data_IF_810397502384
#
_entry.id   IF_810397502384
#
_cell.length_a   1.000
_cell.length_b   1.000
_cell.length_c   1.000
_cell.angle_alpha   90.00
_cell.angle_beta   90.00
_cell.angle_gamma   90.00
#
_symmetry.space_group_name_H-M   'P 1'
#
loop_
_entity.id
_entity.type
_entity.pdbx_description
1 polymer ?
#
# COMPACT_ATOMS: atom_id res chain seq x y z
N UNK A 1 -22.34 0.77 53.27
CA UNK A 1 -22.85 -0.13 52.79
C UNK A 1 -24.36 -0.47 52.33
N UNK A 2 -25.22 -0.29 53.74
CA UNK A 2 -26.45 -0.16 53.61
C UNK A 2 -27.39 1.33 52.91
N UNK A 3 -26.40 2.24 53.04
CA UNK A 3 -27.23 3.39 52.91
C UNK A 3 -26.00 4.35 51.61
N UNK A 4 -25.01 3.97 51.46
CA UNK A 4 -24.46 4.11 50.59
C UNK A 4 -23.12 5.21 51.44
N UNK A 5 -22.97 5.38 52.79
CA UNK A 5 -22.19 6.16 53.43
C UNK A 5 -20.73 5.47 54.07
N UNK A 6 -20.75 4.30 53.65
CA UNK A 6 -19.47 3.26 54.30
C UNK A 6 -19.00 2.48 53.13
N UNK A 7 -17.56 2.79 52.83
CA UNK A 7 -16.93 2.06 51.92
C UNK A 7 -16.24 1.11 52.93
N UNK A 8 -16.40 0.06 52.37
CA UNK A 8 -15.38 -1.48 52.98
C UNK A 8 -14.77 -1.98 51.78
N UNK A 9 -13.50 -2.33 52.21
CA UNK A 9 -12.09 -2.88 51.80
C UNK A 9 -11.34 -4.00 52.18
N UNK A 10 -11.47 -5.51 51.54
CA UNK A 10 -11.10 -6.15 52.33
C UNK A 10 -9.16 -6.10 52.67
N UNK A 11 -8.37 -6.83 53.23
CA UNK A 11 -6.90 -6.83 53.43
C UNK A 11 -6.30 -6.64 51.69
N UNK A 12 -6.68 -7.22 51.02
CA UNK A 12 -6.16 -7.18 49.74
C UNK A 12 -6.61 -5.70 48.66
N UNK A 13 -7.16 -4.43 49.58
CA UNK A 13 -7.57 -3.43 49.00
C UNK A 13 -8.88 -3.70 48.23
N UNK A 14 -9.83 -4.61 48.29
CA UNK A 14 -10.11 -4.65 47.26
C UNK A 14 -11.89 -4.32 47.53
N UNK A 15 -12.51 -4.02 47.24
CA UNK A 15 -14.28 -3.72 47.39
C UNK A 15 -15.05 -4.15 47.95
N UNK A 16 -15.88 -4.63 49.06
CA UNK A 16 -16.71 -5.48 49.65
C UNK A 16 -17.85 -4.86 49.93
N UNK A 17 -18.89 -5.46 49.80
CA UNK A 17 -20.27 -4.96 49.91
C UNK A 17 -20.92 -5.94 51.27
N UNK A 18 -21.72 -5.09 51.32
CA UNK A 18 -22.57 -5.53 52.89
C UNK A 18 -23.27 -6.93 53.10
N UNK A 19 -23.45 -7.19 51.61
CA UNK A 19 -24.08 -9.08 51.69
C UNK A 19 -22.79 -9.83 51.62
N UNK A 20 -21.53 -9.66 51.08
CA UNK A 20 -20.69 -10.67 51.05
C UNK A 20 -19.63 -10.66 52.02
N UNK A 21 -19.53 -9.75 52.79
CA UNK A 21 -18.34 -9.06 53.62
C UNK A 21 -18.71 -10.36 55.50
N UNK A 22 -18.27 -11.69 55.58
CA UNK A 22 -18.39 -12.30 56.47
C UNK A 22 -18.11 -11.81 57.67
N UNK A 23 -18.76 -12.49 58.46
CA UNK A 23 -18.25 -11.79 60.32
C UNK A 23 -16.95 -12.23 60.64
N UNK A 24 -16.12 -13.26 60.16
CA UNK A 24 -14.65 -13.52 60.17
C UNK A 24 -14.01 -12.57 59.59
N UNK A 25 -14.27 -11.94 58.76
CA UNK A 25 -13.36 -11.19 58.01
C UNK A 25 -13.38 -9.21 57.92
N UNK A 26 -14.58 -9.04 58.89
CA UNK A 26 -14.49 -7.62 59.56
C UNK A 26 -13.23 -7.37 59.91
N UNK A 27 -12.88 -7.68 61.22
CA UNK A 27 -11.27 -7.31 61.74
C UNK A 27 -10.10 -7.27 60.56
N UNK A 28 -10.74 -7.69 59.46
CA UNK A 28 -9.31 -7.76 58.14
C UNK A 28 -9.68 -6.92 57.27
N UNK A 29 -11.38 -6.47 57.33
CA UNK A 29 -11.38 -5.11 56.34
C UNK A 29 -11.52 -3.33 56.83
N UNK A 30 -11.01 -2.56 56.41
CA UNK A 30 -10.97 -1.50 56.23
C UNK A 30 -12.02 -0.61 55.80
N UNK A 31 -12.87 0.29 56.93
CA UNK A 31 -14.00 0.78 56.61
C UNK A 31 -13.59 2.59 56.24
N UNK A 32 -14.02 3.22 55.23
CA UNK A 32 -13.61 4.29 55.20
C UNK A 32 -15.28 5.05 54.66
N UNK A 33 -15.81 6.37 55.19
CA UNK A 33 -16.92 7.06 55.41
C UNK A 33 -16.78 7.65 54.01
N UNK A 34 -17.80 7.34 53.31
CA UNK A 34 -18.10 7.65 51.92
C UNK A 34 -18.98 8.96 51.40
N UNK A 35 -18.15 10.20 51.68
CA UNK A 35 -18.49 11.39 51.95
C UNK A 35 -19.16 11.90 50.86
N UNK A 36 -18.89 11.66 49.65
CA UNK A 36 -19.88 11.59 48.21
C UNK A 36 -20.95 10.82 48.50
N UNK A 37 -22.18 11.44 47.92
CA UNK A 37 -23.17 10.62 47.73
C UNK A 37 -24.01 11.54 46.23
N UNK A 38 -24.22 10.47 45.10
CA UNK A 38 -24.82 10.52 43.91
C UNK A 38 -26.34 10.32 43.84
N UNK A 39 -26.81 11.89 43.47
CA UNK A 39 -28.21 12.04 43.17
C UNK A 39 -28.75 11.35 41.88
N UNK A 40 -30.09 10.96 41.90
CA UNK A 40 -30.69 10.12 40.92
C UNK A 40 -30.75 11.22 39.75
N UNK A 41 -30.48 12.21 39.64
CA UNK A 41 -30.47 13.23 38.30
C UNK A 41 -28.89 12.49 37.31
N UNK A 42 -27.71 12.95 38.69
CA UNK A 42 -26.63 12.08 38.29
C UNK A 42 -26.58 11.16 37.72
N UNK A 43 -27.18 10.02 38.44
CA UNK A 43 -26.93 8.70 38.15
C UNK A 43 -27.95 8.68 36.43
N UNK A 44 -28.80 9.22 35.98
CA UNK A 44 -29.33 9.19 34.75
C UNK A 44 -28.07 10.06 33.79
N UNK A 45 -28.18 10.89 34.03
CA UNK A 45 -26.19 11.51 33.39
C UNK A 45 -25.41 10.61 33.02
N UNK A 46 -25.10 10.17 34.10
CA UNK A 46 -23.94 9.29 34.26
C UNK A 46 -24.19 8.07 32.68
N UNK A 47 -25.38 7.64 32.67
CA UNK A 47 -25.92 6.03 32.47
C UNK A 47 -26.07 6.72 30.58
N UNK A 48 -26.14 8.42 30.55
CA UNK A 48 -26.61 8.67 28.78
C UNK A 48 -25.04 8.75 28.47
N UNK A 49 -24.17 9.10 29.54
CA UNK A 49 -22.24 8.78 28.79
C UNK A 49 -21.87 7.70 28.48
N UNK A 50 -22.72 6.45 29.61
CA UNK A 50 -22.25 5.12 29.17
C UNK A 50 -23.09 4.96 27.92
N UNK A 51 -24.12 5.33 27.32
CA UNK A 51 -25.07 5.22 26.42
C UNK A 51 -24.33 6.00 24.71
N UNK A 52 -23.69 6.86 24.89
CA UNK A 52 -22.96 7.88 23.99
C UNK A 52 -21.67 7.40 23.56
N UNK A 53 -21.14 6.65 24.50
CA UNK A 53 -20.04 5.62 24.62
C UNK A 53 -19.98 4.56 24.06
N UNK A 54 -21.37 3.96 23.63
CA UNK A 54 -21.82 2.52 23.50
C UNK A 54 -21.25 1.52 24.54
N UNK A 55 -21.61 1.66 25.73
CA UNK A 55 -21.20 0.96 27.15
C UNK A 55 -22.77 0.50 27.38
N UNK A 56 -23.01 -0.58 27.68
CA UNK A 56 -24.54 -0.79 28.00
C UNK A 56 -24.58 -0.49 29.46
N UNK A 57 -25.30 0.12 29.99
CA UNK A 57 -24.88 0.31 31.73
C UNK A 57 -26.75 0.32 32.23
N UNK A 58 -27.00 -0.63 33.41
CA UNK A 58 -28.32 -1.13 33.72
C UNK A 58 -27.95 0.02 34.83
N UNK A 59 -29.03 0.41 36.04
CA UNK A 59 -29.30 1.36 36.69
C UNK A 59 -28.94 0.42 38.02
N UNK A 60 -27.89 0.87 38.58
CA UNK A 60 -27.10 0.23 39.68
C UNK A 60 -25.62 -0.37 39.46
N UNK A 61 -25.43 -0.24 38.15
CA UNK A 61 -24.46 -0.87 37.74
C UNK A 61 -23.27 -0.25 37.55
N UNK A 62 -23.35 1.44 37.86
CA UNK A 62 -22.51 2.32 36.95
C UNK A 62 -20.95 1.91 37.56
N UNK A 63 -21.11 2.15 38.93
CA UNK A 63 -19.72 1.71 39.41
C UNK A 63 -18.90 0.52 38.88
N UNK A 64 -19.86 -0.56 39.08
CA UNK A 64 -19.00 -1.45 38.31
C UNK A 64 -18.77 -1.79 36.99
N UNK A 65 -19.36 -0.62 36.08
CA UNK A 65 -19.23 -0.74 34.60
C UNK A 65 -18.13 0.62 34.25
N UNK A 66 -17.80 1.86 35.66
CA UNK A 66 -16.68 2.13 34.87
C UNK A 66 -15.51 2.26 34.36
N UNK A 67 -14.68 1.40 34.96
CA UNK A 67 -13.96 0.53 34.21
C UNK A 67 -13.97 -0.13 33.16
N UNK A 68 -14.82 -0.57 32.63
CA UNK A 68 -15.06 -0.51 31.03
C UNK A 68 -15.44 0.65 30.29
N UNK A 69 -15.96 1.86 30.55
CA UNK A 69 -16.16 2.88 30.06
C UNK A 69 -14.83 3.46 30.01
N UNK A 70 -14.07 3.64 31.18
CA UNK A 70 -12.68 4.26 30.56
C UNK A 70 -11.93 3.24 29.23
N UNK A 71 -11.87 2.28 29.65
CA UNK A 71 -11.49 1.46 28.89
C UNK A 71 -11.85 1.76 26.78
N UNK A 72 -12.99 1.82 27.06
CA UNK A 72 -13.85 2.43 25.43
C UNK A 72 -13.33 3.75 25.46
N UNK A 73 -13.54 4.48 26.28
CA UNK A 73 -12.48 5.87 25.62
C UNK A 73 -11.08 5.91 25.19
N UNK A 74 -10.52 5.20 26.08
CA UNK A 74 -9.18 4.76 25.37
C UNK A 74 -9.11 4.16 24.31
N UNK A 75 -9.86 3.06 24.11
CA UNK A 75 -9.92 2.60 22.52
C UNK A 75 -10.30 3.60 21.65
N UNK A 76 -11.11 4.55 21.91
CA UNK A 76 -11.90 5.44 20.70
C UNK A 76 -10.58 6.58 20.45
N UNK A 77 -9.92 7.31 21.75
CA UNK A 77 -8.46 7.64 21.86
C UNK A 77 -7.48 7.18 20.81
N UNK A 78 -7.36 5.54 20.91
CA UNK A 78 -6.13 5.29 20.40
C UNK A 78 -6.54 5.23 18.58
N UNK A 79 -7.60 5.41 18.54
CA UNK A 79 -8.00 4.89 17.19
C UNK A 79 -8.06 6.73 16.03
N UNK A 80 -8.17 7.66 17.34
CA UNK A 80 -8.46 8.81 16.71
C UNK A 80 -6.74 9.60 16.38
N UNK A 81 -6.10 9.10 16.35
CA UNK A 81 -4.66 9.67 15.83
C UNK A 81 -4.17 8.33 15.53
N UNK A 82 -2.63 8.55 15.10
CA UNK A 82 -1.33 7.66 15.17
C UNK A 82 0.26 8.76 14.58
N UNK A 83 0.29 7.25 13.91
CA UNK A 83 1.90 7.95 13.07
C UNK A 83 1.44 8.83 12.06
N UNK A 84 2.24 9.53 11.54
CA UNK A 84 2.22 10.12 10.54
C UNK A 84 2.10 9.53 9.32
N UNK A 85 0.85 9.97 8.16
CA UNK A 85 0.54 11.20 8.26
C UNK A 85 -1.11 11.23 9.01
N UNK A 86 -1.06 10.41 10.02
CA UNK A 86 -2.92 10.89 11.05
C UNK A 86 -2.02 11.64 12.03
N UNK A 87 -3.02 12.45 12.40
CA UNK A 87 -3.30 13.53 13.78
C UNK A 87 -2.40 12.57 14.61
N UNK A 88 -1.96 13.26 15.79
CA UNK A 88 -1.13 13.13 16.46
C UNK A 88 -2.19 12.14 17.30
N UNK A 89 -1.82 11.12 18.54
CA UNK A 89 -2.94 10.56 19.70
C UNK A 89 -3.39 12.15 20.31
N UNK A 90 -4.83 11.30 21.03
CA UNK A 90 -5.18 12.87 21.64
C UNK A 90 -5.24 12.60 22.92
N UNK A 91 -4.74 13.79 23.87
CA UNK A 91 -4.13 13.70 24.88
C UNK A 91 -5.06 12.93 25.90
N UNK A 92 -4.69 12.25 26.99
CA UNK A 92 -5.68 11.15 27.55
C UNK A 92 -6.28 11.78 29.29
N UNK A 93 -5.86 13.05 29.12
CA UNK A 93 -6.23 14.03 30.81
C UNK A 93 -7.33 13.87 31.38
N UNK A 94 -8.36 14.01 30.71
CA UNK A 94 -9.98 14.07 31.07
C UNK A 94 -10.18 12.39 31.80
N UNK A 95 -9.35 11.49 30.98
CA UNK A 95 -9.32 9.91 31.18
C UNK A 95 -8.35 9.80 32.46
N UNK A 96 -7.41 9.92 32.33
CA UNK A 96 -6.66 9.71 33.71
C UNK A 96 -6.76 10.64 35.13
N UNK A 97 -7.73 11.61 35.10
CA UNK A 97 -8.09 12.37 35.93
C UNK A 97 -9.68 11.36 36.45
N UNK A 98 -10.35 10.41 35.77
CA UNK A 98 -11.12 9.64 35.88
C UNK A 98 -10.54 8.63 36.55
N UNK A 99 -9.71 8.37 36.20
CA UNK A 99 -8.85 7.04 36.76
C UNK A 99 -8.08 7.23 38.15
N UNK A 100 -7.50 8.35 38.20
CA UNK A 100 -7.59 8.86 39.79
C UNK A 100 -8.60 8.89 40.73
N UNK A 101 -9.54 9.21 40.44
CA UNK A 101 -10.91 8.96 41.47
C UNK A 101 -11.06 7.34 41.72
N UNK A 102 -11.64 6.81 42.51
CA UNK A 102 -12.34 5.66 42.86
C UNK A 102 -13.63 5.87 43.84
N UNK A 103 -14.56 4.60 43.47
CA UNK A 103 -15.84 4.76 44.09
C UNK A 103 -16.36 6.00 43.73
N UNK A 104 -17.64 6.55 44.52
CA UNK A 104 -18.82 7.55 43.94
C UNK A 104 -17.78 8.85 43.47
N UNK A 105 -16.85 9.15 44.33
CA UNK A 105 -15.67 9.70 43.90
C UNK A 105 -15.63 10.13 42.31
N UNK A 106 -15.49 9.25 41.42
CA UNK A 106 -15.07 8.57 40.31
C UNK A 106 -16.74 8.91 39.04
N UNK A 107 -17.66 8.58 39.91
CA UNK A 107 -19.23 8.89 39.47
C UNK A 107 -19.34 10.32 39.37
N UNK A 108 -18.76 11.26 40.25
CA UNK A 108 -18.96 12.12 40.41
C UNK A 108 -18.41 12.89 39.56
N UNK A 109 -17.13 12.80 39.34
CA UNK A 109 -16.20 13.21 38.12
C UNK A 109 -16.86 12.90 36.77
N UNK A 110 -17.32 11.40 36.62
CA UNK A 110 -17.58 11.16 35.48
C UNK A 110 -19.01 12.17 34.96
N UNK A 111 -19.92 12.63 36.15
CA UNK A 111 -20.90 13.86 35.79
C UNK A 111 -20.67 15.15 35.58
N UNK A 112 -19.22 15.56 36.37
CA UNK A 112 -19.17 16.69 36.17
C UNK A 112 -18.46 17.14 34.58
N UNK A 113 -17.59 15.82 34.41
CA UNK A 113 -17.13 15.88 32.88
C UNK A 113 -18.35 15.29 31.36
N UNK A 114 -19.10 15.33 31.97
CA UNK A 114 -20.57 14.78 30.89
C UNK A 114 -20.12 15.44 29.54
N UNK A 115 -20.17 16.48 29.67
CA UNK A 115 -19.98 17.30 28.51
C UNK A 115 -18.89 17.38 27.75
N UNK A 116 -17.77 17.24 28.17
CA UNK A 116 -16.66 17.18 27.85
C UNK A 116 -16.45 15.85 27.08
N UNK A 117 -16.54 14.65 27.83
CA UNK A 117 -16.32 13.12 27.51
C UNK A 117 -17.38 12.70 26.68
N UNK A 118 -18.59 13.31 26.48
CA UNK A 118 -19.07 13.02 25.24
C UNK A 118 -18.69 14.12 23.86
N UNK A 119 -18.25 15.26 24.41
CA UNK A 119 -17.79 16.27 23.21
C UNK A 119 -16.38 15.32 22.27
N UNK A 120 -15.54 14.80 23.38
CA UNK A 120 -14.26 14.23 22.66
C UNK A 120 -14.69 12.88 22.30
N UNK A 121 -15.45 11.91 22.58
CA UNK A 121 -15.66 10.63 22.49
C UNK A 121 -16.40 10.95 20.64
N UNK A 122 -17.55 12.06 20.46
CA UNK A 122 -17.92 12.08 19.24
C UNK A 122 -16.81 12.68 18.32
N UNK A 123 -15.93 13.39 18.77
CA UNK A 123 -14.59 13.73 17.94
C UNK A 123 -13.99 12.62 17.46
N UNK A 124 -13.48 11.95 18.57
CA UNK A 124 -12.90 10.93 18.33
C UNK A 124 -13.00 9.52 17.53
N UNK A 125 -14.69 9.46 17.64
CA UNK A 125 -15.01 8.39 16.53
C UNK A 125 -15.32 8.92 15.36
N UNK A 126 -15.63 10.19 14.76
CA UNK A 126 -15.69 11.16 14.06
C UNK A 126 -13.98 11.33 13.40
N UNK A 127 -12.58 11.49 14.20
CA UNK A 127 -11.55 11.49 13.65
C UNK A 127 -10.99 10.22 13.17
N UNK A 128 -11.48 9.04 13.99
CA UNK A 128 -11.31 7.35 13.59
C UNK A 128 -11.55 7.21 12.37
N UNK A 129 -13.36 7.30 11.53
CA UNK A 129 -13.86 6.95 10.44
C UNK A 129 -13.40 8.06 9.41
N UNK A 130 -12.79 9.36 9.85
CA UNK A 130 -12.00 9.67 8.50
C UNK A 130 -10.51 9.64 8.48
N UNK A 131 -9.91 8.63 9.33
CA UNK A 131 -8.39 8.25 9.35
C UNK A 131 -8.87 6.88 8.51
N UNK A 132 -10.14 5.80 9.14
CA UNK A 132 -9.78 5.18 7.96
C UNK A 132 -10.79 4.69 6.94
N UNK A 133 -11.30 6.46 6.44
CA UNK A 133 -11.15 6.45 4.82
C UNK A 133 -10.36 7.17 3.85
N UNK A 134 -8.94 8.11 4.71
CA UNK A 134 -8.35 8.74 3.65
C UNK A 134 -7.27 8.11 3.94
N UNK A 135 -6.98 7.02 4.95
CA UNK A 135 -5.30 6.10 5.14
C UNK A 135 -5.07 5.34 3.75
N UNK A 136 -6.00 4.42 3.43
CA UNK A 136 -6.10 3.64 2.47
C UNK A 136 -5.69 4.18 0.90
N UNK A 137 -6.28 5.43 0.84
CA UNK A 137 -5.71 6.59 -0.46
C UNK A 137 -4.10 7.02 -0.31
N UNK A 138 -4.48 7.24 1.13
CA UNK A 138 -2.75 7.99 1.23
C UNK A 138 -2.16 6.46 0.97
N UNK A 139 -2.19 4.97 1.10
CA UNK A 139 -1.27 3.93 1.43
C UNK A 139 -0.81 3.61 -0.23
N UNK A 140 -2.13 3.95 -1.10
CA UNK A 140 -2.43 4.10 -2.73
C UNK A 140 -1.18 4.74 -3.21
N UNK A 141 -1.23 6.45 -3.04
CA UNK A 141 -0.43 7.34 -3.31
C UNK A 141 1.41 7.08 -3.01
N UNK A 142 1.72 6.62 -2.13
CA UNK A 142 2.67 6.31 -1.47
C UNK A 142 3.20 5.09 -2.16
N UNK A 143 2.81 4.19 -2.13
CA UNK A 143 2.94 2.85 -3.42
C UNK A 143 3.17 3.08 -4.76
N UNK A 144 2.32 4.01 -5.06
CA UNK A 144 2.60 4.81 -6.46
C UNK A 144 3.53 5.76 -6.67
N UNK A 145 4.23 6.35 -6.15
CA UNK A 145 5.07 7.43 -5.69
C UNK A 145 6.50 6.40 -5.65
N UNK A 146 6.32 5.12 -5.62
CA UNK A 146 7.76 4.21 -5.59
C UNK A 146 8.39 4.19 -6.69
N UNK A 147 6.82 3.79 -7.28
CA UNK A 147 7.05 3.93 -9.46
C UNK A 147 7.96 4.87 -9.85
N UNK A 148 7.42 6.15 -9.46
CA UNK A 148 7.45 7.30 -9.78
C UNK A 148 9.31 7.82 -9.70
N UNK A 149 10.12 7.46 -9.11
CA UNK A 149 11.19 7.54 -8.68
C UNK A 149 12.19 7.89 -9.76
N UNK A 150 12.13 7.74 -10.96
CA UNK A 150 12.59 7.88 -12.02
C UNK A 150 12.23 9.25 -12.76
N UNK A 151 10.96 9.17 -12.49
CA UNK A 151 10.44 10.13 -13.28
C UNK A 151 10.88 11.70 -12.87
N UNK A 152 10.84 12.85 -14.35
CA UNK A 152 11.30 13.86 -13.24
C UNK A 152 10.59 15.14 -12.34
N UNK A 153 9.14 14.67 -12.96
CA UNK A 153 8.52 15.29 -11.47
C UNK A 153 7.99 14.62 -9.72
N UNK A 154 8.97 13.74 -9.91
CA UNK A 154 8.89 12.95 -8.48
C UNK A 154 9.18 14.03 -7.46
N UNK A 155 10.08 14.39 -7.48
CA UNK A 155 10.72 15.32 -6.54
C UNK A 155 9.94 16.35 -5.80
N UNK A 156 9.00 16.93 -6.99
CA UNK A 156 8.08 17.80 -6.54
C UNK A 156 6.50 16.78 -5.92
N UNK A 157 6.06 16.34 -6.50
CA UNK A 157 5.22 15.18 -5.24
C UNK A 157 5.50 14.50 -4.60
N UNK A 158 6.59 14.43 -4.16
CA UNK A 158 7.53 13.48 -3.28
C UNK A 158 7.45 14.73 -1.97
N UNK A 159 8.00 15.78 -2.18
CA UNK A 159 8.05 17.17 -1.40
C UNK A 159 6.35 17.32 -0.88
N UNK A 160 5.23 17.18 -1.73
CA UNK A 160 4.29 17.70 -1.58
C UNK A 160 3.16 16.31 -0.67
N UNK A 161 3.56 15.51 -0.59
CA UNK A 161 3.51 13.95 -0.08
C UNK A 161 4.01 14.57 1.34
N UNK A 162 5.21 14.59 1.19
CA UNK A 162 6.01 14.69 2.91
C UNK A 162 5.45 16.08 3.72
N UNK A 163 5.08 16.99 3.05
CA UNK A 163 4.69 18.01 3.44
C UNK A 163 3.01 17.69 4.18
N UNK A 164 2.49 16.67 3.52
CA UNK A 164 1.11 16.23 4.05
C UNK A 164 1.18 15.08 5.30
N UNK A 165 2.37 14.42 5.17
CA UNK A 165 2.89 13.50 6.10
C UNK A 165 3.37 14.46 7.23
N UNK A 166 4.73 14.93 7.27
CA UNK A 166 5.28 15.89 8.43
C UNK A 166 4.10 17.07 8.77
N UNK A 167 3.43 17.58 8.65
CA UNK A 167 2.42 18.22 8.73
C UNK A 167 0.91 17.70 9.78
N UNK A 168 0.85 16.70 9.57
CA UNK A 168 -0.13 15.46 9.62
C UNK A 168 -1.32 16.02 9.18
N UNK A 169 -1.58 16.41 8.15
CA UNK A 169 -2.56 16.92 7.41
C UNK A 169 -3.43 16.27 6.52
N UNK A 170 -3.33 14.71 7.21
CA UNK A 170 -4.13 13.80 6.39
C UNK A 170 -6.07 13.93 6.48
N UNK A 171 -6.71 14.45 7.40
CA UNK A 171 -7.85 14.81 7.35
C UNK A 171 -8.49 15.94 7.55
N UNK A 172 -7.15 16.99 6.42
CA UNK A 172 -7.57 18.35 6.20
C UNK A 172 -8.88 18.51 5.65
N UNK A 173 -9.21 19.69 4.96
CA UNK A 173 -10.24 20.31 4.40
C UNK A 173 -9.89 21.70 3.60
N UNK A 174 -10.56 21.23 2.07
CA UNK A 174 -10.02 20.31 0.80
C UNK A 174 -8.68 19.36 1.58
N UNK A 175 -9.13 17.88 0.97
CA UNK A 175 -8.67 16.67 0.48
C UNK A 175 -7.30 17.02 0.25
N UNK A 176 -6.14 17.12 1.04
CA UNK A 176 -4.48 17.21 0.26
C UNK A 176 -4.21 16.01 -0.49
N UNK A 177 -4.64 14.59 -0.22
CA UNK A 177 -4.17 13.78 -0.34
C UNK A 177 -4.71 13.23 -1.94
N UNK A 178 -6.31 13.21 -2.39
CA UNK A 178 -6.91 13.23 -3.35
C UNK A 178 -6.16 14.09 -5.17
N UNK A 179 -5.90 15.40 -5.36
CA UNK A 179 -5.05 15.61 -5.79
C UNK A 179 -3.74 15.16 -6.28
N UNK A 180 -3.06 14.78 -5.12
CA UNK A 180 -1.69 14.17 -5.12
C UNK A 180 -1.46 12.78 -6.10
N UNK A 181 -2.75 12.15 -5.34
CA UNK A 181 -2.55 10.84 -6.14
C UNK A 181 -3.07 10.90 -7.57
N UNK A 182 -4.01 11.87 -7.97
CA UNK A 182 -4.41 11.80 -9.64
C UNK A 182 -3.45 12.40 -10.40
N UNK A 183 -2.67 13.30 -9.61
CA UNK A 183 -1.11 13.58 -10.92
C UNK A 183 -0.17 12.48 -10.47
N UNK A 184 0.17 11.52 -9.18
CA UNK A 184 1.27 11.03 -9.61
C UNK A 184 0.55 9.82 -11.00
N UNK A 185 -0.94 9.11 -10.62
CA UNK A 185 -0.98 8.05 -11.23
C UNK A 185 -1.37 9.26 -12.64
N UNK A 186 -1.19 10.02 -13.34
CA UNK A 186 -1.10 11.04 -14.73
C UNK A 186 0.04 10.50 -14.98
N UNK A 187 0.90 11.11 -14.26
CA UNK A 187 2.72 10.81 -14.40
C UNK A 187 3.17 9.83 -14.89
N UNK A 188 2.75 8.33 -13.81
CA UNK A 188 2.70 7.27 -14.16
C UNK A 188 1.74 6.51 -14.96
N UNK A 189 0.89 6.54 -15.62
CA UNK A 189 0.41 6.44 -16.65
C UNK A 189 0.80 6.91 -18.17
N UNK A 190 0.97 8.07 -18.07
CA UNK A 190 1.90 8.91 -19.21
C UNK A 190 2.67 7.83 -19.50
N UNK A 191 3.76 8.00 -18.75
CA UNK A 191 4.96 7.08 -18.61
C UNK A 191 4.57 5.30 -19.18
N UNK A 192 4.12 4.84 -18.65
CA UNK A 192 3.63 3.39 -18.39
C UNK A 192 2.99 3.49 -20.26
N UNK A 193 2.41 4.48 -20.72
CA UNK A 193 1.97 3.94 -21.95
C UNK A 193 2.82 4.26 -23.26
N UNK A 194 3.48 5.22 -22.68
CA UNK A 194 4.67 5.38 -23.51
C UNK A 194 5.90 4.04 -23.79
N UNK A 195 6.07 3.69 -22.44
CA UNK A 195 6.87 2.50 -22.80
C UNK A 195 5.80 1.34 -23.18
N UNK A 196 5.46 1.18 -23.19
CA UNK A 196 3.88 0.21 -23.92
C UNK A 196 3.85 0.19 -25.53
N UNK A 197 3.63 1.91 -26.13
CA UNK A 197 3.67 1.98 -27.57
C UNK A 197 5.28 1.77 -27.98
N UNK A 198 6.03 1.98 -27.26
CA UNK A 198 7.46 1.79 -27.55
C UNK A 198 7.57 0.15 -27.89
N UNK A 199 6.87 -0.57 -26.94
CA UNK A 199 7.50 -2.30 -27.21
C UNK A 199 6.17 -2.32 -28.37
N UNK A 200 5.47 -2.17 -28.05
CA UNK A 200 4.46 -2.35 -29.34
C UNK A 200 4.72 -1.79 -30.83
N UNK A 201 5.60 -0.89 -30.85
CA UNK A 201 5.95 -0.14 -32.25
C UNK A 201 7.29 -0.80 -32.31
N UNK A 202 7.86 -1.36 -31.50
CA UNK A 202 9.33 -2.55 -32.28
C UNK A 202 8.88 -3.54 -32.24
N UNK A 203 8.04 -4.24 -31.18
CA UNK A 203 7.55 -5.47 -31.87
C UNK A 203 6.84 -6.01 -33.50
N UNK A 204 6.16 -5.05 -34.03
CA UNK A 204 5.31 -4.58 -35.20
C UNK A 204 6.70 -4.78 -36.09
N UNK A 205 7.00 -3.81 -35.57
CA UNK A 205 8.03 -3.73 -36.49
C UNK A 205 9.17 -4.93 -36.88
N UNK A 206 9.70 -5.47 -36.03
CA UNK A 206 10.43 -7.03 -35.85
C UNK A 206 9.28 -7.57 -36.40
N UNK A 207 8.32 -8.41 -36.30
CA UNK A 207 7.05 -9.26 -37.24
C UNK A 207 7.53 -8.55 -38.73
N UNK A 208 6.80 -7.27 -39.28
CA UNK A 208 6.91 -7.45 -40.19
C UNK A 208 8.52 -7.11 -40.87
N UNK A 209 10.01 -7.76 -40.25
CA UNK A 209 10.92 -7.76 -41.05
C UNK A 209 10.81 -9.64 -40.86
N UNK A 210 9.91 -9.84 -39.60
CA UNK A 210 10.61 -11.61 -40.04
C UNK A 210 9.32 -12.29 -41.08
N UNK A 211 8.15 -11.48 -40.94
CA UNK A 211 7.05 -11.66 -42.35
C UNK A 211 8.03 -11.59 -43.37
N UNK A 212 8.66 -10.51 -43.68
CA UNK A 212 9.66 -10.38 -45.20
C UNK A 212 10.77 -11.51 -45.82
N UNK A 213 10.66 -12.19 -44.59
CA UNK A 213 12.27 -12.76 -44.53
C UNK A 213 11.89 -13.98 -45.48
N UNK A 214 12.46 -14.24 -46.31
CA UNK A 214 12.36 -14.98 -47.71
C UNK A 214 12.55 -16.95 -47.09
N UNK A 215 13.17 -17.43 -46.12
CA UNK A 215 13.16 -18.44 -45.58
C UNK A 215 12.28 -18.73 -44.64
N UNK A 216 11.97 -17.58 -43.44
CA UNK A 216 10.58 -17.35 -42.82
C UNK A 216 9.46 -17.72 -43.33
N UNK A 217 9.01 -17.45 -44.75
CA UNK A 217 8.16 -17.42 -45.86
C UNK A 217 7.80 -18.94 -46.38
N UNK A 218 9.01 -20.20 -45.83
CA UNK A 218 8.83 -21.05 -46.24
C UNK A 218 8.17 -22.19 -45.48
N UNK A 219 8.46 -21.77 -44.26
CA UNK A 219 8.00 -22.15 -42.99
C UNK A 219 6.06 -22.83 -43.10
N UNK A 220 6.31 -24.25 -42.65
CA UNK A 220 4.66 -24.29 -42.32
C UNK A 220 3.90 -23.64 -41.03
N UNK A 221 2.50 -23.63 -41.30
CA UNK A 221 2.00 -22.80 -39.93
C UNK A 221 2.39 -23.49 -38.91
N UNK A 222 2.51 -24.60 -39.06
CA UNK A 222 2.95 -25.73 -37.86
C UNK A 222 4.38 -24.71 -37.56
N UNK A 223 5.11 -25.14 -38.09
CA UNK A 223 6.85 -24.43 -38.15
C UNK A 223 7.21 -23.32 -36.85
N UNK A 224 6.07 -22.32 -37.95
CA UNK A 224 5.92 -20.84 -37.33
C UNK A 224 5.33 -20.65 -36.38
N UNK A 225 4.35 -21.40 -35.73
CA UNK A 225 3.53 -21.35 -34.26
C UNK A 225 4.57 -22.10 -33.65
N UNK A 226 5.04 -22.86 -33.85
CA UNK A 226 6.19 -23.67 -32.71
C UNK A 226 7.33 -22.53 -32.45
N UNK A 227 8.03 -22.07 -33.57
CA UNK A 227 9.21 -20.95 -33.77
C UNK A 227 8.55 -19.86 -32.62
N UNK A 228 6.96 -19.38 -32.99
CA UNK A 228 6.71 -17.92 -32.29
C UNK A 228 6.67 -18.65 -30.62
N UNK A 229 5.74 -19.47 -30.32
CA UNK A 229 5.84 -20.13 -29.35
C UNK A 229 7.36 -20.03 -28.40
N UNK A 230 7.95 -21.03 -28.86
CA UNK A 230 9.52 -21.55 -28.63
C UNK A 230 10.21 -19.96 -28.57
N UNK A 231 10.27 -18.99 -28.95
CA UNK A 231 10.74 -17.35 -28.66
C UNK A 231 9.60 -16.14 -27.95
N UNK A 232 9.20 -16.63 -27.77
CA UNK A 232 7.85 -15.96 -27.16
C UNK A 232 7.81 -14.86 -27.58
N UNK A 233 7.28 -14.75 -28.79
CA UNK A 233 6.91 -13.99 -29.90
C UNK A 233 5.26 -14.02 -30.03
N UNK A 234 4.85 -13.59 -28.81
CA UNK A 234 3.93 -13.70 -28.86
C UNK A 234 3.13 -11.99 -28.49
N UNK A 235 2.41 -11.13 -29.13
CA UNK A 235 1.95 -9.83 -28.56
C UNK A 235 1.36 -9.82 -27.60
N UNK A 236 1.77 -8.81 -26.58
CA UNK A 236 1.96 -8.09 -24.93
C UNK A 236 0.36 -8.10 -25.34
N UNK A 237 -0.14 -8.50 -24.04
CA UNK A 237 -1.84 -8.03 -23.80
C UNK A 237 -1.67 -6.46 -23.04
N UNK A 238 -2.48 -5.59 -23.57
CA UNK A 238 -2.26 -4.19 -23.15
C UNK A 238 -2.99 -4.35 -21.37
N UNK A 239 -2.54 -3.97 -20.47
CA UNK A 239 -3.18 -4.07 -18.77
C UNK A 239 -4.24 -2.45 -18.83
N UNK A 240 -5.02 -2.93 -18.33
CA UNK A 240 -6.02 -1.70 -18.11
C UNK A 240 -5.66 -0.81 -17.15
N UNK A 241 -5.61 0.37 -17.37
CA UNK A 241 -4.26 2.05 -16.94
C UNK A 241 -6.14 2.41 -16.29
N UNK A 242 -7.16 2.49 -16.16
CA UNK A 242 -8.16 3.09 -15.90
C UNK A 242 -8.06 3.68 -14.64
N UNK A 243 -7.84 2.81 -13.73
CA UNK A 243 -7.69 3.31 -11.87
C UNK A 243 -6.18 3.17 -11.56
N UNK A 244 -6.42 4.13 -10.34
CA UNK A 244 -4.86 4.49 -9.93
C UNK A 244 -4.46 2.74 -9.00
N UNK A 245 -5.38 1.74 -8.66
CA UNK A 245 -5.41 0.62 -8.48
C UNK A 245 -5.00 -0.19 -9.33
N UNK A 246 -5.54 -0.35 -10.31
CA UNK A 246 -5.09 -1.15 -12.01
C UNK A 246 -3.61 -0.73 -12.42
N UNK A 247 -3.70 0.80 -12.24
CA UNK A 247 -2.03 1.04 -13.00
C UNK A 247 -1.20 0.63 -11.69
N UNK A 248 -1.23 0.48 -10.36
CA UNK A 248 -0.69 -0.12 -9.58
C UNK A 248 -0.03 -1.39 -9.71
N UNK A 249 -1.29 -2.21 -9.84
CA UNK A 249 -1.55 -4.10 -10.28
C UNK A 249 -0.56 -4.27 -11.28
N UNK A 250 -0.57 -3.02 -12.49
CA UNK A 250 0.41 -3.31 -13.74
C UNK A 250 1.45 -2.51 -13.77
N UNK A 251 2.02 -2.14 -13.09
CA UNK A 251 3.54 -1.79 -12.55
C UNK A 251 4.10 -2.44 -11.60
N UNK A 252 3.43 -3.26 -10.69
CA UNK A 252 3.77 -4.10 -9.92
C UNK A 252 4.34 -5.82 -10.66
N UNK A 253 3.51 -6.11 -11.85
CA UNK A 253 3.61 -6.85 -12.29
C UNK A 253 5.15 -6.57 -13.50
N UNK A 254 4.82 -5.60 -13.82
CA UNK A 254 6.25 -5.31 -14.71
C UNK A 254 6.41 -3.64 -14.25
N UNK A 255 7.49 -2.90 -13.98
CA UNK A 255 7.28 -1.72 -13.70
C UNK A 255 8.28 -0.99 -15.23
N UNK A 256 8.62 0.33 -14.85
CA UNK A 256 8.78 1.06 -15.65
C UNK A 256 10.43 0.03 -16.73
N UNK A 257 11.32 0.45 -16.03
CA UNK A 257 12.46 -0.22 -16.24
C UNK A 257 12.51 -1.47 -17.29
N UNK A 258 11.43 -2.93 -16.56
CA UNK A 258 11.40 -3.94 -17.08
C UNK A 258 10.81 -3.93 -18.13
N UNK A 259 10.20 -2.99 -18.73
CA UNK A 259 9.37 -2.66 -19.66
C UNK A 259 10.71 -2.40 -21.13
N UNK A 260 11.42 -1.45 -20.34
CA UNK A 260 12.74 -0.94 -21.47
C UNK A 260 13.52 -2.24 -21.51
N UNK A 261 13.72 -3.56 -20.84
CA UNK A 261 14.68 -4.45 -21.01
C UNK A 261 13.69 -4.86 -21.72
N UNK A 262 12.46 -5.37 -21.75
CA UNK A 262 11.70 -6.03 -22.54
C UNK A 262 12.11 -5.71 -23.91
N UNK A 263 11.18 -4.35 -24.19
CA UNK A 263 12.17 -4.17 -25.57
C UNK A 263 12.94 -3.99 -26.51
N UNK A 264 14.26 -3.44 -25.19
CA UNK A 264 15.24 -3.79 -26.08
C UNK A 264 15.65 -5.56 -26.33
N UNK A 265 15.10 -6.40 -25.56
CA UNK A 265 15.29 -7.84 -25.70
C UNK A 265 14.47 -8.91 -27.27
N UNK A 266 13.32 -7.34 -27.72
CA UNK A 266 12.96 -8.07 -28.65
C UNK A 266 13.76 -8.25 -30.36
N UNK A 267 14.82 -7.37 -30.34
CA UNK A 267 15.60 -8.08 -31.80
C UNK A 267 16.43 -9.08 -31.41
N UNK A 268 17.08 -9.75 -30.70
CA UNK A 268 17.48 -10.50 -30.20
C UNK A 268 16.81 -11.62 -30.02
N UNK A 269 15.51 -12.14 -29.34
CA UNK A 269 14.52 -12.69 -29.79
C UNK A 269 14.20 -13.31 -31.07
N UNK A 270 13.63 -11.91 -31.95
CA UNK A 270 13.79 -12.63 -33.05
C UNK A 270 14.45 -12.76 -33.91
N UNK A 271 15.97 -12.29 -33.79
CA UNK A 271 16.95 -12.41 -34.45
C UNK A 271 17.34 -14.04 -34.19
N UNK A 272 17.09 -14.90 -32.78
CA UNK A 272 16.97 -16.12 -32.37
C UNK A 272 16.11 -16.86 -33.27
N UNK A 273 14.73 -16.16 -33.74
CA UNK A 273 13.83 -17.07 -34.49
C UNK A 273 14.00 -17.10 -35.59
N UNK A 274 14.71 -15.78 -36.31
CA UNK A 274 15.28 -16.38 -37.68
C UNK A 274 16.12 -17.33 -38.03
N UNK A 275 16.61 -17.04 -36.50
CA UNK A 275 18.49 -18.40 -37.09
C UNK A 275 17.33 -19.93 -36.79
N UNK A 276 16.76 -19.91 -36.16
CA UNK A 276 16.16 -21.24 -35.88
C UNK A 276 15.45 -21.38 -36.84
N UNK A 277 14.98 -20.67 -37.76
CA UNK A 277 13.83 -20.97 -39.11
C UNK A 277 15.14 -21.39 -40.16
N UNK A 278 15.96 -20.41 -40.61
CA UNK A 278 17.00 -21.19 -41.53
C UNK A 278 17.71 -22.31 -40.98
N UNK A 279 18.09 -22.81 -39.85
CA UNK A 279 18.57 -24.22 -39.44
C UNK A 279 17.72 -25.14 -39.77
N UNK A 280 16.18 -24.97 -39.56
CA UNK A 280 15.41 -25.56 -39.73
C UNK A 280 15.17 -26.37 -40.96
N UNK A 281 15.16 -25.28 -41.82
CA UNK A 281 14.93 -25.34 -43.45
C UNK A 281 16.51 -25.85 -44.23
N UNK A 282 17.48 -25.23 -43.93
CA UNK A 282 18.91 -25.87 -44.30
C UNK A 282 19.70 -26.47 -43.07
N UNK A 283 19.55 -27.89 -42.55
CA UNK A 283 20.49 -28.29 -41.25
C UNK A 283 21.70 -28.40 -41.43
N UNK A 284 22.28 -28.07 -42.96
CA UNK A 284 24.11 -27.68 -43.12
C UNK A 284 24.05 -26.27 -43.29
N UNK A 285 23.30 -25.61 -42.95
CA UNK A 285 23.81 -24.09 -43.38
C UNK A 285 25.02 -23.95 -41.99
N UNK A 286 25.85 -22.87 -42.35
CA UNK A 286 27.16 -22.68 -41.48
C UNK A 286 26.91 -21.21 -41.53
N UNK A 287 27.20 -21.24 -40.05
CA UNK A 287 26.38 -19.87 -39.21
C UNK A 287 27.93 -18.57 -39.37
N UNK A 288 28.53 -17.71 -40.66
CA UNK A 288 29.52 -17.32 -40.06
C UNK A 288 29.97 -16.20 -39.74
N UNK A 289 30.22 -15.65 -38.41
CA UNK A 289 30.23 -14.34 -37.77
C UNK A 289 31.13 -13.13 -38.35
N UNK A 290 30.90 -12.14 -39.11
CA UNK A 290 31.35 -11.51 -39.48
C UNK A 290 32.88 -10.42 -38.51
N UNK A 291 33.47 -10.48 -39.14
CA UNK A 291 34.79 -9.75 -38.27
C UNK A 291 33.99 -8.02 -37.61
N UNK A 292 34.17 -7.31 -36.46
CA UNK A 292 33.04 -6.49 -35.80
C UNK A 292 35.15 -5.67 -35.82
N UNK A 293 35.04 -4.54 -36.54
CA UNK A 293 36.38 -3.75 -35.93
C UNK A 293 35.47 -2.02 -36.38
N UNK A 294 36.21 -1.23 -36.02
CA UNK A 294 35.82 0.36 -36.33
C UNK A 294 36.92 0.46 -37.84
N UNK A 295 36.29 1.12 -39.02
CA UNK A 295 36.72 1.33 -40.24
C UNK A 295 36.79 2.99 -40.11
N UNK A 296 38.46 3.68 -40.18
CA UNK A 296 38.44 5.05 -40.24
C UNK A 296 38.58 5.39 -41.73
N UNK A 297 38.92 4.86 -42.48
CA UNK A 297 39.00 5.31 -43.67
C UNK A 297 38.78 4.02 -45.14
N UNK A 298 38.40 4.61 -45.96
CA UNK A 298 38.16 3.77 -47.04
C UNK A 298 38.65 3.28 -47.33
N UNK A 299 40.28 2.73 -46.95
CA UNK A 299 41.02 1.82 -47.74
C UNK A 299 41.05 0.55 -46.45
N UNK A 300 40.24 1.03 -45.02
CA UNK A 300 40.33 -0.22 -44.34
C UNK A 300 39.25 -0.99 -44.41
N UNK A 301 37.49 0.21 -44.78
CA UNK A 301 37.00 -0.75 -45.56
C UNK A 301 37.05 -1.68 -46.72
N UNK A 302 37.66 -1.39 -47.83
CA UNK A 302 38.11 -2.50 -48.84
C UNK A 302 39.10 -3.66 -48.43
N UNK A 303 39.80 -3.58 -47.20
CA UNK A 303 40.42 -4.33 -46.44
C UNK A 303 39.51 -5.19 -46.14
N UNK A 304 38.70 -4.82 -45.62
CA UNK A 304 37.55 -5.30 -44.43
C UNK A 304 36.17 -6.33 -45.29
N UNK A 305 35.51 -5.62 -46.44
CA UNK A 305 35.16 -6.44 -47.88
C UNK A 305 36.12 -7.65 -48.29
N UNK A 306 37.03 -7.36 -48.79
CA UNK A 306 38.11 -8.86 -49.27
C UNK A 306 38.25 -10.31 -47.94
N UNK A 307 38.80 -9.49 -46.75
CA UNK A 307 38.72 -10.70 -45.89
C UNK A 307 37.29 -11.18 -45.66
N UNK A 308 36.33 -10.45 -45.79
CA UNK A 308 34.55 -10.93 -45.25
C UNK A 308 34.50 -11.92 -46.63
N UNK A 309 34.97 -11.17 -47.86
CA UNK A 309 34.80 -12.24 -48.78
C UNK A 309 35.20 -12.98 -48.78
N UNK A 310 36.45 -13.22 -49.38
CA UNK A 310 36.93 -14.82 -48.33
C UNK A 310 36.44 -15.69 -47.65
N UNK A 311 36.26 -15.21 -46.55
CA UNK A 311 35.61 -15.73 -45.51
C UNK A 311 34.12 -16.44 -46.08
N UNK A 312 33.93 -16.08 -46.22
CA UNK A 312 32.16 -16.13 -46.84
C UNK A 312 32.48 -16.91 -48.40
N UNK A 313 33.39 -17.26 -49.11
CA UNK A 313 33.91 -18.17 -50.26
C UNK A 313 34.30 -19.50 -49.95
N UNK A 314 35.20 -19.24 -48.54
CA UNK A 314 35.21 -20.29 -48.07
C UNK A 314 33.80 -21.59 -47.42
N UNK A 315 33.20 -20.27 -46.94
CA UNK A 315 32.46 -21.48 -46.01
C UNK A 315 30.94 -21.58 -47.01
N UNK A 316 31.16 -20.89 -47.88
CA UNK A 316 30.09 -21.41 -48.91
C UNK A 316 30.52 -22.85 -49.67
N UNK A 317 31.59 -22.91 -49.58
CA UNK A 317 32.11 -24.64 -50.16
C UNK A 317 31.87 -25.70 -49.31
N UNK A 318 31.52 -25.29 -48.53
CA UNK A 318 30.77 -26.41 -46.79
C UNK A 318 29.61 -26.51 -47.11
N UNK A 319 28.70 -25.43 -47.41
CA UNK A 319 27.16 -25.54 -46.95
C UNK A 319 26.34 -23.99 -47.35
N UNK A 320 25.19 -23.45 -47.25
CA UNK A 320 24.80 -22.23 -47.60
C UNK A 320 25.00 -21.58 -46.46
N UNK A 321 25.32 -20.63 -46.55
CA UNK A 321 26.12 -19.51 -45.80
C UNK A 321 25.04 -18.60 -44.70
N UNK A 322 24.30 -18.28 -43.48
CA UNK A 322 24.00 -17.40 -43.03
C UNK A 322 24.87 -16.51 -42.16
N UNK A 323 24.54 -15.27 -42.49
CA UNK A 323 25.50 -14.42 -42.31
C UNK A 323 24.79 -13.10 -40.67
#
# INVERSE_FOLDING_TARGET
MAAGHVRATDAASKAVDAKSLDRNKLTQASFRQESITISPPQFIKIRQLFSAVGVPCQPKDELAKAPLLIAKLRELASKAGGMAPAPELPKLTAIEALEAQSGNAQLLELFNRYDELTAIAKQWVKTADDIKKRHPVWSELINLLEHAKELGPYAELKADADAVRDNRTLLADPDPVRPLLDRASDVLRLALNAKLQGFQNTFAHQQAQLSGDSDWAKLSAAQSGQLTAAHHLEPVKVPDLATPAQLQDALDDCNLQHWISKTQALSSKFESARHAAVTLLKPNVVHVPLPKRTLNNEAELKVWLNEVEQLLAEKLKIGPVAL
#
